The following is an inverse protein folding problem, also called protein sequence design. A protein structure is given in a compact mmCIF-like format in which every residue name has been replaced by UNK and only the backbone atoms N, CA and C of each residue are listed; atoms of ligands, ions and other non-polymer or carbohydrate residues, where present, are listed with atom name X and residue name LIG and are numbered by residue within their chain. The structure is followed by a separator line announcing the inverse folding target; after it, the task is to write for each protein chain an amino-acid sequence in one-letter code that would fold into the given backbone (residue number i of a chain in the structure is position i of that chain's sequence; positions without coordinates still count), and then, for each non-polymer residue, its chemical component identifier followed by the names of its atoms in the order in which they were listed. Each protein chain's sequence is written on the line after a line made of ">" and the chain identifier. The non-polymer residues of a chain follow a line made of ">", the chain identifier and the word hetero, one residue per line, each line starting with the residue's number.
data_IF_730438072819
#
_entry.id   IF_730438072819
#
_cell.length_a   1.000
_cell.length_b   1.000
_cell.length_c   1.000
_cell.angle_alpha   90.00
_cell.angle_beta   90.00
_cell.angle_gamma   90.00
#
_symmetry.space_group_name_H-M   'P 1'
#
loop_
_entity.id
_entity.type
_entity.pdbx_description
1 polymer ?
#
# COMPACT_ATOMS: atom_id res chain seq x y z
N UNK A 1 -11.66 31.72 23.41
CA UNK A 1 -12.04 31.87 22.03
C UNK A 1 -10.57 31.47 21.26
N UNK A 2 -10.22 30.66 20.66
CA UNK A 2 -9.07 30.54 20.15
C UNK A 2 -9.41 31.03 18.19
N UNK A 3 -8.61 32.20 18.06
CA UNK A 3 -8.56 32.76 16.79
C UNK A 3 -8.49 31.84 16.03
N UNK A 4 -9.35 31.78 15.28
CA UNK A 4 -9.32 31.05 13.77
C UNK A 4 -8.37 32.16 13.03
N UNK A 5 -6.88 31.42 12.79
CA UNK A 5 -6.21 32.56 12.27
C UNK A 5 -6.36 31.46 10.81
N UNK A 6 -7.09 31.92 9.86
CA UNK A 6 -6.98 31.59 8.36
C UNK A 6 -5.33 30.88 8.15
N UNK A 7 -5.27 29.50 7.99
CA UNK A 7 -3.96 28.76 7.44
C UNK A 7 -3.43 29.44 6.12
N UNK A 8 -2.97 30.24 5.43
CA UNK A 8 -2.62 30.34 4.45
C UNK A 8 -1.65 29.47 3.69
N UNK A 9 -2.37 28.71 2.46
CA UNK A 9 -2.31 27.23 2.17
C UNK A 9 -1.27 28.09 0.96
N UNK A 10 -0.35 27.25 1.05
CA UNK A 10 0.77 27.53 -0.10
C UNK A 10 0.50 27.20 -1.20
N UNK A 11 1.09 27.77 -2.70
CA UNK A 11 0.83 27.69 -3.56
C UNK A 11 1.11 26.33 -4.21
N UNK A 12 1.40 25.76 -3.54
CA UNK A 12 2.47 24.34 -3.69
C UNK A 12 1.23 23.14 -3.30
N UNK A 13 0.83 23.62 -1.94
CA UNK A 13 -0.10 22.70 -1.28
C UNK A 13 -1.67 22.34 -2.31
N UNK A 14 -1.89 23.77 -2.94
CA UNK A 14 -3.15 24.24 -3.79
C UNK A 14 -2.95 23.22 -4.88
N UNK A 15 -1.64 23.57 -5.50
CA UNK A 15 -1.70 22.53 -6.73
C UNK A 15 -1.45 21.34 -6.73
N UNK A 16 -1.32 20.46 -5.30
CA UNK A 16 -1.05 18.94 -5.36
C UNK A 16 -2.71 18.62 -4.79
N UNK A 17 -3.25 19.56 -4.02
CA UNK A 17 -4.72 19.32 -3.70
C UNK A 17 -5.40 19.29 -4.81
N UNK A 18 -5.26 19.99 -5.85
CA UNK A 18 -5.85 20.50 -7.46
C UNK A 18 -6.12 18.99 -7.85
N UNK A 19 -4.39 18.53 -8.17
CA UNK A 19 -3.83 17.43 -8.97
C UNK A 19 -4.84 16.23 -8.23
N UNK A 20 -4.37 15.99 -6.96
CA UNK A 20 -5.06 14.65 -6.16
C UNK A 20 -6.43 14.91 -6.28
N UNK A 21 -7.50 15.65 -6.32
CA UNK A 21 -8.76 15.83 -6.69
C UNK A 21 -9.04 15.45 -7.89
N UNK A 22 -8.55 15.83 -8.84
CA UNK A 22 -8.69 15.35 -9.95
C UNK A 22 -8.56 14.20 -10.53
N UNK A 23 -7.17 13.57 -9.93
CA UNK A 23 -6.89 12.63 -10.41
C UNK A 23 -8.02 11.19 -10.77
N UNK A 24 -8.47 11.15 -9.67
CA UNK A 24 -9.89 10.04 -10.38
C UNK A 24 -10.41 10.34 -11.29
N UNK A 25 -10.72 11.12 -12.24
CA UNK A 25 -11.16 11.39 -13.03
C UNK A 25 -10.02 11.68 -14.80
N UNK A 26 -8.91 11.56 -14.54
CA UNK A 26 -8.33 11.44 -15.23
C UNK A 26 -8.20 10.22 -15.91
N UNK A 27 -7.84 10.31 -17.52
CA UNK A 27 -7.57 8.79 -18.19
C UNK A 27 -5.58 8.54 -18.29
N UNK A 28 -5.38 7.83 -17.41
CA UNK A 28 -4.04 7.66 -17.56
C UNK A 28 -3.76 6.99 -18.81
N UNK A 29 -2.31 7.78 -19.67
CA UNK A 29 -1.51 6.71 -20.59
C UNK A 29 -1.98 5.36 -20.78
N UNK A 30 -1.67 4.45 -21.54
CA UNK A 30 -1.28 3.03 -21.74
C UNK A 30 -0.10 2.55 -21.16
N UNK A 31 0.99 3.58 -21.65
CA UNK A 31 2.59 2.67 -20.81
C UNK A 31 2.34 3.36 -19.29
N UNK A 32 1.50 4.02 -18.76
CA UNK A 32 1.48 4.19 -17.69
C UNK A 32 0.73 3.27 -17.05
N UNK A 33 -0.41 2.15 -17.45
CA UNK A 33 -1.09 1.60 -17.17
C UNK A 33 -0.37 0.29 -17.21
N UNK A 34 0.20 -0.12 -18.19
CA UNK A 34 1.34 -1.01 -18.37
C UNK A 34 2.27 -1.07 -17.32
N UNK A 35 3.22 -0.24 -17.19
CA UNK A 35 4.39 -0.02 -16.28
C UNK A 35 3.58 -0.50 -14.33
N UNK A 36 2.44 0.27 -14.26
CA UNK A 36 1.87 0.10 -13.23
C UNK A 36 1.09 -1.54 -13.29
N UNK A 37 0.82 -2.42 -14.13
CA UNK A 37 0.70 -3.89 -14.08
C UNK A 37 1.86 -4.37 -13.40
N UNK A 38 2.85 -4.10 -14.00
CA UNK A 38 4.10 -4.91 -13.72
C UNK A 38 4.94 -4.47 -12.53
N UNK A 39 4.46 -3.27 -12.09
CA UNK A 39 4.84 -2.67 -10.24
C UNK A 39 3.88 -3.70 -9.69
N UNK A 40 2.66 -4.00 -9.78
CA UNK A 40 1.51 -5.03 -8.86
C UNK A 40 2.39 -5.83 -8.86
N UNK A 41 2.36 -6.93 -10.38
CA UNK A 41 2.87 -8.18 -10.16
C UNK A 41 4.14 -8.43 -9.62
N UNK A 42 5.24 -7.49 -9.74
CA UNK A 42 6.57 -7.27 -8.57
C UNK A 42 5.78 -7.55 -7.00
N UNK A 43 5.06 -6.64 -6.82
CA UNK A 43 4.89 -6.84 -5.39
C UNK A 43 4.40 -7.75 -4.88
N UNK A 44 3.31 -8.17 -5.33
CA UNK A 44 2.34 -9.96 -5.25
C UNK A 44 3.62 -10.82 -5.20
N UNK A 45 4.45 -10.94 -6.27
CA UNK A 45 5.54 -12.05 -6.21
C UNK A 45 6.36 -11.51 -4.93
N UNK A 46 6.76 -10.42 -4.12
CA UNK A 46 7.71 -10.16 -3.08
C UNK A 46 6.54 -10.61 -2.11
N UNK A 47 5.07 -9.96 -1.84
CA UNK A 47 4.37 -10.47 -0.55
C UNK A 47 4.81 -12.52 -0.64
N UNK A 48 4.71 -13.27 -2.14
CA UNK A 48 4.31 -14.47 -1.73
C UNK A 48 5.54 -15.70 -1.97
N UNK A 49 6.67 -14.88 -2.29
CA UNK A 49 8.33 -15.17 -1.43
C UNK A 49 8.52 -14.69 0.08
N UNK A 50 7.69 -13.49 0.30
CA UNK A 50 8.06 -13.21 1.92
C UNK A 50 7.33 -13.99 2.84
N UNK A 51 6.58 -14.63 2.40
CA UNK A 51 5.95 -15.64 3.23
C UNK A 51 6.53 -17.13 3.73
N UNK A 52 7.12 -17.23 3.02
CA UNK A 52 8.41 -18.44 3.63
C UNK A 52 9.61 -18.01 4.06
N UNK A 53 9.49 -16.41 4.03
CA UNK A 53 10.94 -15.57 5.16
C UNK A 53 10.57 -15.61 6.82
N UNK A 54 11.71 -15.91 7.51
CA UNK A 54 10.70 -15.79 8.94
C UNK A 54 9.86 -14.06 9.77
N UNK A 55 10.35 -13.06 8.67
CA UNK A 55 9.99 -11.96 9.24
C UNK A 55 8.03 -12.21 8.93
N UNK A 56 8.28 -12.75 7.71
CA UNK A 56 6.79 -13.16 7.01
C UNK A 56 6.14 -13.90 7.92
N UNK A 57 6.55 -14.83 8.26
CA UNK A 57 6.16 -16.12 8.99
C UNK A 57 5.46 -15.58 10.26
N UNK A 58 6.39 -14.75 11.18
CA UNK A 58 6.17 -14.17 12.02
C UNK A 58 4.90 -13.30 12.29
N UNK A 59 4.83 -12.18 10.83
CA UNK A 59 3.75 -11.46 10.72
C UNK A 59 2.73 -12.18 10.33
N UNK A 60 2.29 -13.38 9.44
CA UNK A 60 1.54 -14.33 9.39
C UNK A 60 0.69 -14.58 10.65
N UNK A 61 1.47 -14.94 11.82
CA UNK A 61 0.92 -15.74 12.82
C UNK A 61 0.28 -14.32 13.70
N UNK A 62 1.55 -13.13 13.80
CA UNK A 62 0.70 -11.89 14.48
C UNK A 62 -0.89 -11.56 13.82
N UNK A 63 -0.72 -11.26 12.55
CA UNK A 63 -2.50 -11.02 12.21
C UNK A 63 -3.36 -12.14 12.58
N UNK A 64 -3.10 -13.49 12.32
CA UNK A 64 -3.99 -14.56 12.64
C UNK A 64 -4.66 -14.15 14.21
N UNK A 65 -3.85 -13.56 15.16
CA UNK A 65 -4.65 -13.48 16.44
C UNK A 65 -5.02 -12.20 16.46
N UNK A 66 -5.55 -11.46 15.41
CA UNK A 66 -5.88 -10.09 15.29
C UNK A 66 -7.72 -10.53 15.26
N UNK A 67 -7.83 -11.69 14.54
CA UNK A 67 -9.38 -11.87 14.15
C UNK A 67 -10.08 -11.07 13.26
N UNK A 68 -11.33 -10.59 13.69
CA UNK A 68 -12.21 -10.02 12.97
C UNK A 68 -13.18 -10.28 11.93
N UNK A 69 -13.80 -9.28 10.89
CA UNK A 69 -14.97 -9.54 9.64
C UNK A 69 -13.79 -10.16 8.61
N UNK A 70 -14.67 -11.15 7.77
CA UNK A 70 -13.60 -12.25 6.93
C UNK A 70 -13.72 -10.68 5.33
N UNK A 71 -12.59 -9.99 5.46
CA UNK A 71 -13.41 -9.03 4.26
C UNK A 71 -12.10 -9.49 3.11
N UNK A 72 -10.75 -9.48 3.36
CA UNK A 72 -9.98 -9.47 2.83
C UNK A 72 -8.66 -10.56 2.92
N UNK A 73 -7.98 -11.34 1.99
CA UNK A 73 -6.77 -12.26 1.98
C UNK A 73 -5.87 -11.65 2.19
N UNK A 74 -4.93 -11.90 3.09
CA UNK A 74 -4.06 -12.40 2.94
C UNK A 74 -2.59 -13.16 2.02
N UNK A 75 -2.26 -12.48 1.55
CA UNK A 75 -1.69 -12.92 0.47
C UNK A 75 -0.77 -14.39 0.14
N UNK A 76 -0.74 -15.12 -0.53
CA UNK A 76 0.40 -16.33 0.12
C UNK A 76 -0.10 -17.33 1.02
N UNK A 77 -1.00 -17.13 1.35
CA UNK A 77 -2.00 -17.83 2.56
C UNK A 77 -3.78 -17.87 2.05
N UNK A 78 -4.23 -18.96 2.87
CA UNK A 78 -5.42 -19.22 3.13
C UNK A 78 -6.64 -18.34 4.01
N UNK A 79 -6.08 -17.22 4.42
CA UNK A 79 -6.64 -16.25 5.40
C UNK A 79 -7.05 -15.83 5.25
N UNK A 80 -8.09 -15.23 5.86
CA UNK A 80 -9.23 -14.10 5.26
C UNK A 80 -9.35 -13.25 6.62
N UNK A 81 -9.40 -11.94 6.45
CA UNK A 81 -9.14 -11.26 7.70
C UNK A 81 -9.90 -9.47 7.34
N UNK A 82 -10.23 -8.64 8.23
CA UNK A 82 -9.94 -7.61 7.96
C UNK A 82 -9.27 -6.79 6.84
N UNK A 83 -10.11 -6.10 5.93
CA UNK A 83 -9.17 -5.47 5.16
C UNK A 83 -7.76 -4.79 5.74
N UNK A 84 -8.26 -4.27 7.03
CA UNK A 84 -7.34 -3.17 7.69
C UNK A 84 -5.79 -3.86 7.72
N UNK A 85 -6.49 -5.30 8.63
CA UNK A 85 -5.45 -6.57 9.14
C UNK A 85 -4.55 -6.97 7.74
N UNK A 86 -5.38 -6.92 6.87
CA UNK A 86 -4.47 -7.98 5.49
C UNK A 86 -3.89 -7.08 5.13
N UNK A 87 -4.18 -5.31 5.15
CA UNK A 87 -3.19 -4.53 4.06
C UNK A 87 -2.15 -4.47 4.98
N UNK A 88 -2.11 -4.06 6.43
CA UNK A 88 -0.92 -4.43 7.30
C UNK A 88 0.03 -5.58 6.81
N UNK A 89 -0.31 -7.01 6.84
CA UNK A 89 -0.16 -8.33 6.76
C UNK A 89 0.61 -7.91 5.53
N UNK A 90 0.28 -7.84 5.06
CA UNK A 90 0.34 -7.83 3.06
C UNK A 90 1.55 -6.69 3.06
N UNK A 91 1.62 -5.44 3.39
CA UNK A 91 2.53 -4.87 3.32
C UNK A 91 4.17 -5.24 4.32
N UNK A 92 3.87 -6.32 5.43
CA UNK A 92 5.11 -6.05 6.08
C UNK A 92 5.84 -7.22 5.66
N UNK A 93 4.36 -8.75 4.90
CA UNK A 93 5.25 -9.58 4.30
C UNK A 93 5.95 -9.28 2.95
N UNK A 94 5.57 -8.50 2.22
CA UNK A 94 6.31 -7.49 1.39
C UNK A 94 7.76 -6.61 1.10
N UNK A 95 7.78 -6.44 2.30
CA UNK A 95 9.37 -5.99 3.02
C UNK A 95 10.09 -6.95 3.37
N UNK A 96 9.61 -8.20 3.63
CA UNK A 96 10.62 -9.04 4.64
C UNK A 96 11.99 -9.65 3.61
N UNK A 97 12.04 -9.67 2.50
CA UNK A 97 13.24 -9.86 1.85
C UNK A 97 13.96 -8.53 1.38
N UNK A 98 13.37 -7.30 1.23
CA UNK A 98 13.23 -5.85 0.92
C UNK A 98 14.00 -6.20 -0.50
N UNK A 99 12.94 -6.93 -1.45
CA UNK A 99 12.88 -6.54 -2.87
C UNK A 99 11.77 -6.08 -3.68
N UNK A 100 11.21 -5.90 -2.49
CA UNK A 100 9.89 -4.31 -2.97
C UNK A 100 10.44 -3.59 -4.15
N UNK A 101 9.27 -3.07 -5.26
CA UNK A 101 9.84 -1.78 -5.65
C UNK A 101 10.07 -0.28 -4.81
N UNK A 102 10.60 0.82 -5.97
CA UNK A 102 11.03 1.91 -4.88
C UNK A 102 11.35 3.21 -6.25
N UNK A 103 10.98 4.06 -6.22
CA UNK A 103 11.21 5.46 -6.82
C UNK A 103 13.03 6.09 -6.72
N UNK A 104 13.38 5.83 -7.21
CA UNK A 104 14.94 6.35 -7.35
C UNK A 104 15.08 7.74 -6.86
N UNK A 105 14.14 8.72 -7.32
CA UNK A 105 14.35 9.89 -6.61
C UNK A 105 14.03 10.60 -5.46
N UNK A 106 13.41 9.68 -4.72
CA UNK A 106 12.44 9.18 -3.43
C UNK A 106 13.19 8.66 -2.12
N UNK A 107 14.43 7.97 -2.82
CA UNK A 107 15.50 7.92 -1.76
C UNK A 107 15.80 8.87 -0.21
#
# INVERSE_FOLDING_TARGET
>A
MVSEKEIETSEVMKKLAAYIAGASKMKLPEDAIEHGKYHLIDTVASVISGTRLTPGEMTIKYIKTLGGTKEALLLGTNYVTTAVNAALGNAMIAHADETDDSHKESR
#
